data_IF_830128544568
#
_entry.id   IF_830128544568
#
_cell.length_a   1.000
_cell.length_b   1.000
_cell.length_c   1.000
_cell.angle_alpha   90.00
_cell.angle_beta   90.00
_cell.angle_gamma   90.00
#
_symmetry.space_group_name_H-M   'P 1'
#
loop_
_entity.id
_entity.type
_entity.pdbx_description
1 polymer ?
#
# COMPACT_ATOMS: atom_id res chain seq x y z
N UNK A 1 -13.15 -18.43 1.47
CA UNK A 1 -12.86 -17.52 -0.09
C UNK A 1 -12.58 -16.19 0.83
N UNK A 2 -11.97 -15.67 -0.17
CA UNK A 2 -12.03 -13.81 0.15
C UNK A 2 -13.01 -13.05 0.83
N UNK A 3 -14.23 -13.79 0.11
CA UNK A 3 -15.29 -12.73 0.19
C UNK A 3 -16.20 -13.76 1.42
N UNK A 4 -15.37 -14.33 2.25
CA UNK A 4 -16.41 -15.18 3.30
C UNK A 4 -16.05 -14.55 4.36
N UNK A 5 -17.10 -13.55 5.06
CA UNK A 5 -16.80 -12.63 6.41
C UNK A 5 -16.38 -14.00 7.68
N UNK A 6 -16.72 -15.12 7.53
CA UNK A 6 -16.26 -15.63 8.86
C UNK A 6 -14.99 -15.90 8.84
N UNK A 7 -14.59 -16.73 7.66
CA UNK A 7 -13.32 -16.82 7.53
C UNK A 7 -12.36 -15.26 7.94
N UNK A 8 -12.69 -14.42 7.00
CA UNK A 8 -11.93 -13.34 7.24
C UNK A 8 -12.28 -12.14 8.93
N UNK A 9 -13.51 -12.52 9.42
CA UNK A 9 -13.66 -12.13 10.62
C UNK A 9 -11.90 -11.59 11.89
N UNK A 10 -10.99 -13.00 11.48
CA UNK A 10 -10.02 -12.70 12.70
C UNK A 10 -9.18 -11.31 12.47
N UNK A 11 -8.66 -11.14 10.63
CA UNK A 11 -7.73 -9.99 10.05
C UNK A 11 -8.37 -8.95 10.30
N UNK A 12 -10.03 -8.84 10.18
CA UNK A 12 -10.79 -7.57 10.26
C UNK A 12 -11.18 -7.25 11.97
N UNK A 13 -11.11 -8.24 12.92
CA UNK A 13 -10.70 -8.18 14.52
C UNK A 13 -9.79 -7.30 14.73
N UNK A 14 -8.02 -7.82 13.84
CA UNK A 14 -6.97 -7.05 13.91
C UNK A 14 -6.99 -5.40 14.11
N UNK A 15 -7.61 -5.47 12.48
CA UNK A 15 -7.57 -4.09 12.16
C UNK A 15 -8.42 -3.11 13.48
N UNK A 16 -9.83 -3.38 13.77
CA UNK A 16 -10.36 -3.05 14.68
C UNK A 16 -9.48 -2.75 16.19
N UNK A 17 -8.74 -3.14 16.49
CA UNK A 17 -8.07 -3.48 17.65
C UNK A 17 -7.59 -1.61 17.74
N UNK A 18 -7.08 -1.46 16.70
CA UNK A 18 -6.05 -0.19 16.49
C UNK A 18 -6.42 0.97 16.67
N UNK A 19 -8.16 0.96 16.32
CA UNK A 19 -9.18 1.88 16.27
C UNK A 19 -8.99 2.76 18.20
N UNK A 20 -8.84 2.01 18.90
CA UNK A 20 -8.54 2.54 20.08
C UNK A 20 -7.60 4.02 19.91
N UNK A 21 -6.11 3.72 19.67
CA UNK A 21 -4.99 4.02 19.28
C UNK A 21 -5.07 5.33 18.06
N UNK A 22 -5.69 5.13 17.19
CA UNK A 22 -6.03 5.95 16.04
C UNK A 22 -6.51 7.13 17.11
N UNK A 23 -7.85 7.14 17.41
CA UNK A 23 -8.49 7.72 18.24
C UNK A 23 -7.37 8.64 18.70
N UNK A 24 -6.11 8.85 19.46
CA UNK A 24 -5.36 9.41 20.24
C UNK A 24 -4.87 10.45 19.12
N UNK A 25 -5.24 10.27 17.72
CA UNK A 25 -4.64 11.33 16.97
C UNK A 25 -5.63 12.68 16.94
N UNK A 26 -6.76 13.03 17.25
CA UNK A 26 -7.76 13.51 17.43
C UNK A 26 -7.13 14.95 18.34
N UNK A 27 -6.46 14.60 19.14
CA UNK A 27 -6.00 15.82 19.99
C UNK A 27 -4.60 16.50 19.41
N UNK A 28 -3.71 15.58 18.35
CA UNK A 28 -2.63 16.08 17.82
C UNK A 28 -2.72 17.21 16.63
N UNK A 29 -3.72 16.17 15.67
CA UNK A 29 -3.66 16.38 14.32
C UNK A 29 -5.37 16.27 14.46
N UNK A 30 -6.04 17.05 14.63
CA UNK A 30 -7.58 16.46 14.93
C UNK A 30 -7.85 15.93 13.23
N UNK A 31 -7.42 14.50 13.40
CA UNK A 31 -7.57 13.33 12.47
C UNK A 31 -9.33 12.45 13.34
N UNK A 32 -10.28 13.02 12.65
CA UNK A 32 -11.21 12.13 12.94
C UNK A 32 -11.57 10.70 11.96
N UNK A 33 -11.02 10.65 11.15
CA UNK A 33 -11.08 9.65 10.31
C UNK A 33 -10.60 8.17 10.84
N UNK A 34 -10.74 7.76 12.29
CA UNK A 34 -9.83 6.55 12.64
C UNK A 34 -11.20 5.28 11.42
N UNK A 35 -12.22 5.72 12.10
CA UNK A 35 -13.18 3.98 11.59
C UNK A 35 -12.94 3.93 9.94
N UNK A 36 -12.45 5.01 9.38
CA UNK A 36 -12.26 5.05 7.45
C UNK A 36 -10.83 4.40 7.35
N UNK A 37 -9.81 4.95 8.63
CA UNK A 37 -8.53 3.96 8.59
C UNK A 37 -8.77 2.28 8.64
N UNK A 38 -9.49 1.79 9.54
CA UNK A 38 -9.64 0.76 9.81
C UNK A 38 -10.55 0.22 8.98
N UNK A 39 -11.54 0.59 8.20
CA UNK A 39 -12.11 0.32 6.93
C UNK A 39 -11.06 -0.20 5.89
N UNK A 40 -10.07 0.90 5.87
CA UNK A 40 -9.32 0.85 4.84
C UNK A 40 -8.16 -0.18 4.84
N UNK A 41 -7.75 -0.80 6.37
CA UNK A 41 -7.19 -2.07 6.10
C UNK A 41 -7.97 -3.39 6.32
N UNK A 42 -9.40 -3.62 6.38
CA UNK A 42 -10.09 -4.34 5.94
C UNK A 42 -10.45 -4.53 4.66
N UNK A 43 -10.43 -3.56 3.67
CA UNK A 43 -10.35 -3.73 2.45
C UNK A 43 -8.88 -3.79 2.02
N UNK A 44 -8.04 -4.09 2.64
CA UNK A 44 -7.02 -4.04 2.02
C UNK A 44 -6.21 -5.38 2.30
N UNK A 45 -6.64 -5.96 3.41
CA UNK A 45 -6.59 -7.59 4.02
C UNK A 45 -7.26 -8.51 2.83
N UNK A 46 -8.88 -8.14 2.69
CA UNK A 46 -9.60 -8.01 1.53
C UNK A 46 -9.01 -8.82 0.16
N UNK A 47 -8.18 -7.41 -0.44
CA UNK A 47 -7.77 -7.50 -1.75
C UNK A 47 -6.75 -8.56 -1.59
N UNK A 48 -5.48 -8.30 -0.42
CA UNK A 48 -4.38 -9.29 -0.90
C UNK A 48 -5.25 -10.77 -0.63
N UNK A 49 -6.05 -11.42 0.19
CA UNK A 49 -6.43 -12.45 0.00
C UNK A 49 -7.19 -12.78 -1.17
N UNK A 50 -7.80 -12.09 -1.78
CA UNK A 50 -8.42 -12.14 -3.54
C UNK A 50 -7.11 -12.44 -4.45
N UNK A 51 -6.51 -11.36 -4.05
CA UNK A 51 -5.52 -11.53 -5.09
C UNK A 51 -4.22 -13.15 -4.92
N UNK A 52 -4.03 -13.40 -3.65
CA UNK A 52 -3.15 -14.81 -3.02
C UNK A 52 -3.87 -16.03 -3.46
N UNK A 53 -5.44 -15.71 -3.68
CA UNK A 53 -6.63 -16.91 -4.06
C UNK A 53 -5.81 -16.81 -5.91
N UNK A 54 -6.44 -15.89 -6.39
CA UNK A 54 -6.47 -15.85 -7.56
C UNK A 54 -5.18 -16.57 -8.21
N UNK A 55 -4.07 -15.67 -7.40
CA UNK A 55 -2.18 -16.13 -7.78
C UNK A 55 -2.23 -17.66 -7.60
N UNK A 56 -3.02 -18.52 -6.74
CA UNK A 56 -2.88 -19.52 -6.21
C UNK A 56 -4.02 -20.56 -7.41
N UNK A 57 -5.02 -20.00 -7.74
CA UNK A 57 -5.57 -21.03 -8.90
C UNK A 57 -5.35 -20.93 -10.64
N UNK A 58 -4.51 -19.27 -10.29
CA UNK A 58 -4.09 -19.17 -11.60
C UNK A 58 -2.76 -20.35 -11.77
N UNK A 59 -1.93 -20.55 -10.96
CA UNK A 59 -0.33 -21.24 -10.84
C UNK A 59 -0.79 -22.75 -10.94
N UNK A 60 -1.84 -22.74 -10.06
CA UNK A 60 -2.36 -24.15 -10.25
C UNK A 60 -2.60 -24.77 -11.51
N UNK A 61 -3.76 -24.17 -12.00
CA UNK A 61 -4.36 -24.43 -13.43
C UNK A 61 -3.11 -24.88 -14.49
N UNK A 62 -2.08 -23.89 -14.34
CA UNK A 62 -0.41 -24.04 -15.00
C UNK A 62 0.25 -25.18 -14.71
N UNK A 63 -0.12 -25.64 -13.50
CA UNK A 63 0.44 -26.57 -12.90
C UNK A 63 0.00 -28.21 -12.76
N UNK A 64 -0.96 -28.20 -12.83
CA UNK A 64 -1.96 -29.84 -12.93
C UNK A 64 -2.25 -30.17 -14.42
N UNK A 65 -1.79 -30.99 -14.50
CA UNK A 65 -2.00 -31.15 -15.84
C UNK A 65 -2.90 -32.84 -15.91
N UNK A 66 -3.63 -33.42 -16.61
CA UNK A 66 -4.57 -34.55 -16.79
C UNK A 66 -3.28 -36.16 -16.37
N UNK A 67 -2.33 -35.50 -16.84
CA UNK A 67 -1.40 -37.00 -16.97
C UNK A 67 -0.65 -36.91 -15.83
N UNK A 68 -0.64 -35.80 -14.73
CA UNK A 68 -0.28 -36.28 -13.35
C UNK A 68 -1.28 -37.37 -12.52
N UNK A 69 -0.01 -38.03 -11.51
CA UNK A 69 -0.39 -39.19 -10.84
C UNK A 69 -1.21 -37.75 -9.73
N UNK A 70 -1.77 -38.61 -8.22
CA UNK A 70 -2.06 -37.69 -7.26
C UNK A 70 -0.90 -37.45 -6.19
N UNK A 71 0.13 -38.59 -6.71
CA UNK A 71 1.30 -37.68 -5.26
C UNK A 71 2.15 -36.52 -6.09
N UNK A 72 1.93 -36.68 -7.61
CA UNK A 72 2.23 -35.72 -8.70
C UNK A 72 1.98 -34.36 -8.31
N UNK A 73 0.92 -34.57 -8.32
CA UNK A 73 -0.40 -33.14 -8.63
C UNK A 73 0.13 -32.67 -7.05
N UNK A 74 0.34 -33.15 -5.94
CA UNK A 74 0.04 -32.71 -4.08
C UNK A 74 1.42 -31.96 -4.24
N UNK A 75 2.76 -32.72 -4.94
CA UNK A 75 4.16 -31.85 -5.30
C UNK A 75 4.16 -31.04 -5.89
N UNK A 76 3.75 -31.02 -7.17
CA UNK A 76 3.14 -29.82 -8.08
C UNK A 76 2.46 -28.17 -6.99
N UNK A 77 1.12 -28.68 -6.41
CA UNK A 77 0.19 -27.79 -5.38
C UNK A 77 1.51 -27.29 -4.19
N UNK A 78 1.96 -27.78 -3.76
CA UNK A 78 2.74 -28.03 -2.38
C UNK A 78 3.91 -26.66 -3.39
N UNK A 79 4.74 -26.67 -4.25
CA UNK A 79 5.67 -26.03 -5.16
C UNK A 79 4.68 -24.77 -5.01
N UNK A 80 3.72 -24.42 -5.91
CA UNK A 80 2.69 -23.15 -5.91
C UNK A 80 2.76 -22.91 -4.99
N UNK A 81 2.16 -23.52 -3.84
CA UNK A 81 1.91 -22.36 -2.34
C UNK A 81 2.90 -21.89 -1.94
N UNK A 82 3.99 -22.64 -2.05
CA UNK A 82 5.48 -21.91 -2.00
C UNK A 82 5.56 -20.35 -2.46
N UNK A 83 5.59 -20.80 -3.89
CA UNK A 83 5.35 -19.58 -4.93
C UNK A 83 4.24 -18.25 -5.01
N UNK A 84 3.29 -18.80 -4.17
CA UNK A 84 2.44 -18.16 -3.75
C UNK A 84 2.43 -17.44 -2.36
N UNK A 85 3.11 -17.81 -1.43
CA UNK A 85 3.33 -17.38 0.25
C UNK A 85 4.12 -16.34 0.08
N UNK A 86 5.44 -16.88 -0.85
CA UNK A 86 7.10 -15.65 -1.28
C UNK A 86 6.03 -14.60 -2.04
N UNK A 87 5.16 -14.39 -2.93
CA UNK A 87 4.54 -13.48 -3.65
C UNK A 87 3.55 -12.72 -2.77
N UNK A 88 2.77 -12.84 -1.84
CA UNK A 88 1.94 -12.77 -0.82
C UNK A 88 2.66 -11.85 0.25
N UNK A 89 3.88 -12.41 0.66
CA UNK A 89 4.92 -11.41 1.35
C UNK A 89 5.54 -10.34 0.86
N UNK A 90 5.67 -10.29 -0.54
CA UNK A 90 6.15 -9.20 -0.81
C UNK A 90 5.01 -8.48 -1.43
N UNK A 91 4.31 -8.38 -2.04
CA UNK A 91 2.95 -7.42 -1.75
C UNK A 91 2.45 -7.07 -0.79
N UNK A 92 1.98 -7.49 0.01
CA UNK A 92 1.76 -7.70 1.48
C UNK A 92 2.67 -5.90 2.21
N UNK A 93 3.80 -6.39 1.83
CA UNK A 93 5.05 -5.26 2.71
C UNK A 93 4.81 -3.85 1.78
N UNK A 94 4.58 -4.28 0.51
CA UNK A 94 4.77 -3.13 -0.76
C UNK A 94 3.36 -2.63 -0.58
N UNK A 95 2.03 -2.99 -0.33
CA UNK A 95 0.47 -2.89 0.02
C UNK A 95 0.58 -1.92 1.07
N UNK A 96 1.61 -2.70 2.61
CA UNK A 96 1.41 -1.90 3.84
C UNK A 96 1.99 -0.84 3.76
N UNK A 97 3.24 -0.74 2.85
CA UNK A 97 3.92 0.90 2.61
C UNK A 97 3.00 1.55 2.12
N UNK A 98 2.29 1.43 1.12
CA UNK A 98 1.68 1.93 0.78
C UNK A 98 0.91 3.21 1.34
N UNK A 99 -0.20 2.00 1.93
CA UNK A 99 -0.79 1.84 2.86
C UNK A 99 -0.80 2.79 4.06
N UNK A 100 0.37 2.68 4.69
CA UNK A 100 0.67 3.81 5.73
C UNK A 100 1.22 5.42 5.16
N UNK A 101 2.05 5.11 3.68
CA UNK A 101 2.19 6.52 3.52
C UNK A 101 1.20 7.37 3.15
N UNK A 102 -0.10 6.80 2.53
CA UNK A 102 -1.75 7.38 2.19
C UNK A 102 -1.74 8.13 3.56
N UNK A 103 -1.98 7.32 4.29
CA UNK A 103 -2.68 7.62 5.45
C UNK A 103 -1.94 8.56 6.43
N UNK A 104 -0.47 8.72 6.09
CA UNK A 104 -0.14 9.65 7.31
C UNK A 104 -0.32 11.03 6.46
N UNK A 105 0.00 10.63 4.97
CA UNK A 105 -0.46 12.17 4.09
C UNK A 105 -1.95 12.69 4.29
N UNK A 106 -2.73 11.64 4.15
CA UNK A 106 -4.52 12.13 5.02
C UNK A 106 -4.66 12.45 6.35
N UNK A 107 -3.76 12.71 7.40
CA UNK A 107 -3.21 12.85 8.22
C UNK A 107 -2.84 14.08 8.72
N UNK A 108 -1.63 14.20 8.05
CA UNK A 108 -0.86 15.29 8.15
C UNK A 108 -0.77 16.84 7.36
N UNK A 109 -1.34 16.46 6.15
CA UNK A 109 -1.44 17.71 5.41
C UNK A 109 -2.24 18.34 5.99
N UNK A 110 -3.96 18.13 6.41
CA UNK A 110 -4.82 19.11 6.79
C UNK A 110 -4.14 20.05 7.81
N UNK A 111 -3.42 19.45 8.87
CA UNK A 111 -2.55 19.80 10.18
C UNK A 111 -1.54 21.14 9.53
N UNK A 112 -1.04 20.43 8.58
CA UNK A 112 0.13 21.60 8.33
C UNK A 112 -0.28 22.27 7.44
N UNK A 113 -1.13 22.44 6.64
CA UNK A 113 -1.65 23.11 6.00
C UNK A 113 -2.08 24.24 6.87
N UNK A 114 -3.03 24.18 8.06
CA UNK A 114 -3.95 24.79 8.94
C UNK A 114 -2.67 25.63 9.97
N UNK A 115 -1.71 24.92 9.88
CA UNK A 115 -0.38 25.63 10.86
C UNK A 115 0.55 27.04 10.08
N UNK A 116 0.35 26.47 8.45
CA UNK A 116 1.65 27.28 7.70
C UNK A 116 0.09 28.69 7.53
N UNK A 117 -1.16 28.50 7.59
CA UNK A 117 -1.84 29.20 7.00
C UNK A 117 -1.98 31.02 7.76
N UNK A 118 -1.57 30.74 8.66
CA UNK A 118 -1.55 32.48 9.03
C UNK A 118 -0.54 33.00 8.23
N UNK A 119 0.72 32.28 8.08
CA UNK A 119 2.29 33.11 7.96
C UNK A 119 2.12 33.18 6.29
N UNK A 120 1.45 32.57 5.74
CA UNK A 120 1.82 32.42 3.78
C UNK A 120 0.44 33.03 3.20
N UNK A 121 -0.49 33.34 4.01
CA UNK A 121 -1.73 33.83 3.44
C UNK A 121 -1.34 35.75 2.26
N UNK A 122 -0.45 36.20 3.26
CA UNK A 122 -0.14 37.28 2.69
C UNK A 122 0.95 37.21 1.81
N UNK A 123 2.14 36.43 1.79
CA UNK A 123 2.92 35.95 0.80
C UNK A 123 2.19 35.59 -0.25
N UNK A 124 1.08 34.52 -0.24
CA UNK A 124 0.23 33.77 -1.28
C UNK A 124 -0.15 35.08 -2.25
N UNK A 125 -1.29 36.07 -1.84
CA UNK A 125 -1.34 37.27 -2.65
C UNK A 125 -0.19 37.87 -3.51
N UNK A 126 0.64 37.76 -3.48
CA UNK A 126 1.28 38.60 -4.20
C UNK A 126 1.76 38.03 -5.26
N UNK A 127 1.80 36.56 -5.75
CA UNK A 127 1.99 35.88 -6.81
C UNK A 127 0.70 35.62 -7.38
N UNK A 128 -0.38 35.96 -7.26
CA UNK A 128 -1.46 35.84 -7.58
C UNK A 128 -1.73 36.54 -8.98
N UNK A 129 -1.39 37.53 -9.29
CA UNK A 129 -1.02 37.97 -10.29
C UNK A 129 -0.69 37.39 -11.33
N UNK A 130 1.24 36.31 -11.08
CA UNK A 130 1.14 35.79 -12.21
C UNK A 130 0.82 34.61 -12.73
N UNK A 131 0.41 33.62 -11.66
CA UNK A 131 -0.74 32.28 -11.62
C UNK A 131 -1.73 32.72 -12.59
N UNK A 132 -2.65 33.95 -12.49
CA UNK A 132 -3.48 34.26 -13.60
C UNK A 132 -3.07 34.66 -15.09
N UNK A 133 -2.17 34.99 -15.09
CA UNK A 133 -1.03 35.53 -15.83
C UNK A 133 -0.77 33.97 -17.17
N UNK A 134 -0.56 33.02 -16.28
CA UNK A 134 -0.69 31.80 -17.52
C UNK A 134 -1.80 31.07 -17.79
N UNK A 135 -3.07 31.76 -17.70
CA UNK A 135 -4.24 31.80 -18.25
C UNK A 135 -4.42 30.10 -17.96
N UNK A 136 -4.44 29.59 -17.38
CA UNK A 136 -5.05 28.18 -16.88
C UNK A 136 -5.96 28.02 -15.71
N UNK A 137 -7.30 27.60 -16.07
CA UNK A 137 -8.04 27.66 -14.69
C UNK A 137 -7.89 26.39 -14.19
N UNK A 138 -6.93 25.12 -14.59
CA UNK A 138 -6.60 24.31 -13.23
C UNK A 138 -5.55 24.94 -12.60
N UNK A 139 -5.06 25.81 -12.51
CA UNK A 139 -3.65 26.40 -11.87
C UNK A 139 -3.78 27.36 -11.21
N UNK A 140 -4.35 27.13 -9.51
CA UNK A 140 -4.62 28.30 -8.40
C UNK A 140 -3.40 28.48 -7.59
N UNK A 141 -3.16 29.29 -6.99
CA UNK A 141 -2.14 29.99 -6.10
C UNK A 141 -2.05 29.07 -4.72
N UNK A 142 -3.60 28.20 -4.31
CA UNK A 142 -3.68 27.64 -2.84
C UNK A 142 -3.55 25.83 -3.75
N UNK A 143 -3.93 25.56 -4.91
CA UNK A 143 -3.46 24.44 -5.57
C UNK A 143 -1.75 24.18 -5.53
N UNK A 144 -1.08 25.33 -6.11
CA UNK A 144 0.64 25.53 -6.50
C UNK A 144 0.80 24.95 -4.92
N UNK A 145 0.56 25.98 -3.69
CA UNK A 145 0.69 26.18 -2.80
C UNK A 145 0.77 24.58 -1.59
N UNK A 146 -0.34 23.66 -2.21
CA UNK A 146 -0.96 22.79 -1.93
C UNK A 146 -0.26 21.50 -1.96
N UNK A 147 0.45 21.80 -3.18
CA UNK A 147 1.09 21.10 -3.82
C UNK A 147 2.77 21.05 -3.66
N UNK A 148 3.33 21.88 -3.13
CA UNK A 148 4.69 22.08 -2.42
C UNK A 148 4.45 21.63 -0.95
N UNK A 149 3.50 22.16 -0.66
CA UNK A 149 3.27 21.52 0.72
C UNK A 149 3.29 20.09 1.32
N UNK A 150 3.09 19.16 0.03
CA UNK A 150 2.24 18.02 -0.33
C UNK A 150 3.37 17.06 -0.78
N UNK A 151 4.48 18.26 -1.49
CA UNK A 151 5.49 17.26 -1.48
C UNK A 151 6.47 16.93 -0.74
N UNK A 152 6.90 18.47 -0.07
CA UNK A 152 7.65 18.44 1.23
C UNK A 152 7.49 17.23 2.25
N UNK A 153 6.37 17.28 2.78
CA UNK A 153 5.73 16.06 3.44
C UNK A 153 5.70 14.87 3.04
N UNK A 154 5.61 14.60 1.73
CA UNK A 154 5.72 13.32 1.43
C UNK A 154 7.24 12.72 1.22
N UNK A 155 8.23 13.48 1.21
CA UNK A 155 9.49 13.50 0.90
C UNK A 155 10.20 13.21 2.62
N UNK A 156 8.89 13.63 3.32
CA UNK A 156 9.65 13.73 5.03
C UNK A 156 9.01 12.28 5.77
N UNK A 157 7.73 11.51 4.92
CA UNK A 157 7.02 10.32 4.90
C UNK A 157 8.16 9.17 4.87
N UNK A 158 8.51 9.28 3.59
CA UNK A 158 8.62 8.30 2.86
C UNK A 158 10.15 8.31 3.52
N UNK A 159 11.17 9.24 3.48
CA UNK A 159 12.53 9.60 4.77
C UNK A 159 11.75 8.78 5.82
N UNK A 160 11.26 8.97 6.60
CA UNK A 160 10.81 7.87 8.04
C UNK A 160 10.59 6.89 8.16
N UNK A 161 9.38 6.53 6.84
CA UNK A 161 9.18 5.22 6.74
C UNK A 161 10.13 3.99 5.96
N UNK A 162 11.04 5.08 5.48
CA UNK A 162 12.62 4.12 5.41
C UNK A 162 13.06 3.97 6.47
N UNK A 163 13.49 4.40 7.33
CA UNK A 163 13.93 4.10 8.51
C UNK A 163 13.26 3.31 9.80
N UNK A 164 12.11 3.38 9.82
CA UNK A 164 11.28 2.57 10.95
C UNK A 164 10.94 0.98 9.88
N UNK A 165 10.78 1.12 8.63
CA UNK A 165 10.38 -0.17 8.15
C UNK A 165 11.78 -1.33 8.06
N UNK A 166 13.13 -0.49 8.42
CA UNK A 166 14.82 -0.47 7.70
C UNK A 166 14.54 -0.46 6.27
N UNK A 167 16.01 -0.75 6.06
CA UNK A 167 16.30 -0.64 4.07
C UNK A 167 16.57 -2.25 4.20
N UNK A 168 14.96 -3.09 4.06
CA UNK A 168 14.69 -3.94 3.43
C UNK A 168 14.96 -4.00 1.52
N UNK A 169 16.10 -3.74 1.26
CA UNK A 169 16.63 -4.18 0.30
C UNK A 169 16.74 -5.99 0.28
N UNK A 170 15.85 -6.53 0.40
CA UNK A 170 16.30 -7.98 -0.13
C UNK A 170 15.12 -7.59 -1.69
N UNK A 171 16.85 -7.29 -2.86
CA UNK A 171 16.69 -7.94 -3.62
C UNK A 171 16.85 -9.34 -3.83
N UNK A 172 15.64 -9.31 -4.27
CA UNK A 172 15.50 -11.37 -4.49
C UNK A 172 16.74 -11.21 -5.99
N UNK A 173 17.66 -11.76 -5.43
CA UNK A 173 18.42 -12.25 -6.63
C UNK A 173 18.07 -13.10 -7.05
N UNK A 174 17.48 -12.94 -8.28
CA UNK A 174 17.20 -13.76 -9.52
C UNK A 174 18.66 -15.27 -9.14
N UNK A 175 18.85 -15.95 -8.89
CA UNK A 175 20.02 -16.87 -8.65
C UNK A 175 19.27 -17.72 -9.34
N UNK A 176 19.37 -18.24 -10.35
CA UNK A 176 19.60 -19.99 -11.06
C UNK A 176 18.31 -20.81 -11.70
N UNK A 177 17.80 -20.12 -12.43
CA UNK A 177 16.66 -20.95 -13.53
C UNK A 177 17.89 -21.64 -14.55
N UNK A 178 18.86 -22.33 -14.06
CA UNK A 178 19.86 -23.30 -14.80
C UNK A 178 18.47 -24.29 -15.99
N UNK A 179 18.46 -23.21 -17.35
CA UNK A 179 17.64 -24.32 -18.37
C UNK A 179 18.72 -25.49 -18.51
N UNK A 180 17.97 -26.64 -18.07
CA UNK A 180 18.50 -28.27 -18.94
C UNK A 180 18.34 -27.90 -20.33
N UNK A 181 18.91 -28.52 -21.26
CA UNK A 181 18.81 -28.91 -22.60
C UNK A 181 18.17 -29.87 -22.86
N UNK A 182 16.97 -30.41 -23.48
CA UNK A 182 16.53 -31.23 -23.95
C UNK A 182 17.24 -31.57 -25.13
N UNK A 183 18.02 -32.40 -24.65
CA UNK A 183 18.64 -33.82 -25.71
C UNK A 183 18.56 -34.90 -25.12
N UNK A 184 17.89 -35.86 -25.63
CA UNK A 184 18.50 -37.22 -26.29
C UNK A 184 18.57 -38.31 -24.52
N UNK A 185 17.29 -38.95 -24.82
CA UNK A 185 16.91 -40.35 -25.36
C UNK A 185 15.20 -41.04 -24.39
#
# INVERSE_FOLDING_TARGET
MPWDPELMQTCYREARRSQRHLGQLAAPFGFLGGRSLVFGAQDLAQQLMADTVATFLQLADQCLTMALDCDQAAQQLEKVRGRVLKKFQSDSGSAQRRFIREWQLRIFLPFVLSQLEPSCKAELSEFEGDVLAVGSPALTIEGIYEDVVRGVLLQRIDGELKKALGVSDVSCSLDGCSEAPWDQM
#
